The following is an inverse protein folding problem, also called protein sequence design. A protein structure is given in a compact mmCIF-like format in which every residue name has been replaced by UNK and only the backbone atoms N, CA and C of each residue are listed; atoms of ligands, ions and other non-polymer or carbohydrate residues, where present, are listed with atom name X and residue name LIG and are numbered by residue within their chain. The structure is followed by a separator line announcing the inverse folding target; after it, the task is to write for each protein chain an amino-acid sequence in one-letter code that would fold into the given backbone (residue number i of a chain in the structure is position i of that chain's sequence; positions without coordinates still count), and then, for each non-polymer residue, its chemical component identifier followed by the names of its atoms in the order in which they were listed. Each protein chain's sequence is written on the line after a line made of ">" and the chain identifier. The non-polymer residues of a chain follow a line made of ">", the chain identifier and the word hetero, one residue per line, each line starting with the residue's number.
data_IF_974517410283
#
_entry.id   IF_974517410283
#
_cell.length_a   1.000
_cell.length_b   1.000
_cell.length_c   1.000
_cell.angle_alpha   90.00
_cell.angle_beta   90.00
_cell.angle_gamma   90.00
#
_symmetry.space_group_name_H-M   'P 1'
#
loop_
_entity.id
_entity.type
_entity.pdbx_description
1 polymer ?
#
# COMPACT_ATOMS: atom_id res chain seq x y z
N UNK A 1 -24.06 2.58 12.87
CA UNK A 1 -24.68 1.47 11.95
C UNK A 1 -24.86 0.06 12.61
N UNK A 2 -25.77 -0.48 12.88
CA UNK A 2 -26.12 -1.35 13.50
C UNK A 2 -25.50 -2.70 13.25
N UNK A 3 -25.08 -3.33 14.63
CA UNK A 3 -24.22 -4.53 14.42
C UNK A 3 -23.78 -5.86 13.71
N UNK A 4 -25.98 -5.57 13.72
CA UNK A 4 -26.11 -7.34 12.99
C UNK A 4 -26.32 -6.83 11.71
N UNK A 5 -26.41 -5.60 10.92
CA UNK A 5 -26.68 -5.57 10.01
C UNK A 5 -25.15 -5.29 9.18
N UNK A 6 -23.88 -4.88 9.68
CA UNK A 6 -22.48 -4.93 9.40
C UNK A 6 -22.16 -6.51 9.10
N UNK A 7 -22.09 -7.09 10.27
CA UNK A 7 -22.27 -8.51 10.43
C UNK A 7 -22.58 -9.30 9.19
N UNK A 8 -24.09 -8.94 8.87
CA UNK A 8 -25.01 -9.60 7.64
C UNK A 8 -24.29 -9.10 6.42
N UNK A 9 -23.91 -7.99 5.94
CA UNK A 9 -23.07 -7.81 4.97
C UNK A 9 -21.88 -8.01 4.72
N UNK A 10 -20.79 -8.04 5.68
CA UNK A 10 -19.67 -9.42 5.95
C UNK A 10 -20.09 -10.31 4.82
N UNK A 11 -20.87 -11.40 5.65
CA UNK A 11 -20.93 -12.68 5.69
C UNK A 11 -21.60 -12.82 4.25
N UNK A 12 -22.44 -12.41 3.63
CA UNK A 12 -22.84 -11.88 2.22
C UNK A 12 -21.52 -12.08 1.55
N UNK A 13 -21.03 -11.26 1.55
CA UNK A 13 -19.88 -10.97 0.41
C UNK A 13 -19.15 -11.99 0.66
N UNK A 14 -18.97 -12.89 1.74
CA UNK A 14 -17.52 -13.41 1.85
C UNK A 14 -18.16 -14.85 1.55
N UNK A 15 -19.69 -14.69 1.57
CA UNK A 15 -20.29 -16.39 0.71
C UNK A 15 -20.23 -16.24 -0.76
N UNK A 16 -20.60 -15.15 -1.34
CA UNK A 16 -20.55 -15.01 -2.73
C UNK A 16 -19.26 -14.62 -3.46
N UNK A 17 -18.36 -14.80 -2.58
CA UNK A 17 -16.53 -14.42 -3.01
C UNK A 17 -16.27 -15.84 -3.04
N UNK A 18 -16.42 -17.07 -2.58
CA UNK A 18 -16.53 -18.41 -2.43
C UNK A 18 -15.45 -18.01 -1.55
N UNK A 19 -14.94 -17.03 -0.01
CA UNK A 19 -13.89 -16.92 0.62
C UNK A 19 -13.40 -17.99 1.24
N UNK A 20 -14.36 -18.79 1.96
CA UNK A 20 -13.59 -20.00 2.62
C UNK A 20 -13.33 -21.11 1.53
N UNK A 21 -13.69 -21.38 0.15
CA UNK A 21 -13.44 -22.26 -0.53
C UNK A 21 -11.67 -22.25 -1.11
N UNK A 22 -11.89 -20.88 -1.31
CA UNK A 22 -10.75 -20.04 -1.67
C UNK A 22 -9.60 -19.85 -1.30
N UNK A 23 -9.48 -19.53 -0.27
CA UNK A 23 -8.64 -18.61 1.08
C UNK A 23 -8.66 -19.45 2.12
N UNK A 24 -8.21 -21.04 2.45
CA UNK A 24 -8.42 -21.21 3.92
C UNK A 24 -7.18 -20.74 4.29
N UNK A 25 -7.55 -20.92 6.11
CA UNK A 25 -6.68 -20.54 7.04
C UNK A 25 -4.94 -20.77 6.28
N UNK A 26 -3.92 -20.38 6.54
CA UNK A 26 -2.80 -19.95 6.34
C UNK A 26 -1.91 -19.03 6.83
N UNK A 27 -0.82 -19.85 6.96
CA UNK A 27 0.22 -18.34 7.35
C UNK A 27 1.49 -17.98 6.74
N UNK A 28 1.71 -16.95 6.82
CA UNK A 28 2.82 -16.40 6.25
C UNK A 28 4.39 -17.31 6.17
N UNK A 29 4.82 -17.42 4.94
CA UNK A 29 5.62 -18.42 5.30
C UNK A 29 6.82 -18.05 6.05
N UNK A 30 7.47 -18.43 6.99
CA UNK A 30 8.86 -18.44 7.77
C UNK A 30 9.99 -17.65 7.08
N UNK A 31 10.01 -17.86 5.86
CA UNK A 31 11.06 -17.17 5.32
C UNK A 31 10.80 -15.76 4.82
N UNK A 32 9.55 -15.60 4.59
CA UNK A 32 9.06 -14.23 3.88
C UNK A 32 8.96 -13.41 5.35
N UNK A 33 8.35 -13.86 6.13
CA UNK A 33 8.46 -13.25 7.46
C UNK A 33 9.63 -12.56 8.43
N UNK A 34 10.89 -13.48 8.26
CA UNK A 34 11.82 -13.55 9.03
C UNK A 34 12.71 -12.30 7.79
N UNK A 35 12.75 -12.73 6.70
CA UNK A 35 13.40 -11.79 5.78
C UNK A 35 13.04 -10.45 5.67
N UNK A 36 11.34 -10.11 5.99
CA UNK A 36 10.60 -8.86 6.02
C UNK A 36 11.14 -8.06 7.26
N UNK A 37 10.80 -8.80 8.49
CA UNK A 37 11.59 -8.10 9.73
C UNK A 37 12.53 -7.79 10.07
N UNK A 38 13.94 -8.67 9.14
CA UNK A 38 15.36 -8.21 9.40
C UNK A 38 15.06 -6.87 8.67
N UNK A 39 14.76 -6.47 7.37
CA UNK A 39 14.86 -5.60 6.57
C UNK A 39 14.18 -4.13 7.45
N UNK A 40 13.03 -4.65 7.96
CA UNK A 40 12.25 -3.27 8.34
C UNK A 40 13.16 -3.32 9.99
N UNK A 41 13.71 -3.95 10.44
CA UNK A 41 14.56 -3.74 12.05
C UNK A 41 15.84 -3.08 11.24
N UNK A 42 16.50 -3.30 10.65
CA UNK A 42 17.68 -2.63 10.00
C UNK A 42 17.18 -0.95 9.35
N UNK A 43 16.35 -0.68 9.67
CA UNK A 43 15.75 1.07 8.63
C UNK A 43 16.30 1.73 10.21
N UNK A 44 16.29 0.87 11.52
CA UNK A 44 16.05 1.45 12.60
C UNK A 44 15.23 2.91 12.68
N UNK A 45 14.48 2.67 12.48
CA UNK A 45 13.00 3.76 12.94
C UNK A 45 12.84 4.02 14.29
N UNK A 46 12.55 5.37 14.52
CA UNK A 46 12.45 5.93 16.29
C UNK A 46 10.83 5.68 16.10
N UNK A 47 10.26 4.59 16.13
CA UNK A 47 9.06 4.25 16.71
C UNK A 47 8.91 2.93 17.43
N UNK A 48 7.70 2.60 18.60
CA UNK A 48 7.80 2.08 19.73
C UNK A 48 7.50 0.60 18.71
N UNK A 49 7.97 -0.61 19.93
CA UNK A 49 8.11 -1.80 19.17
C UNK A 49 6.41 -1.93 19.22
N UNK A 50 5.72 -1.76 19.90
CA UNK A 50 4.05 -1.82 19.32
C UNK A 50 4.05 -1.46 18.03
N UNK A 51 4.24 0.01 17.55
CA UNK A 51 3.99 0.43 16.31
C UNK A 51 4.32 -0.39 15.20
N UNK A 52 5.71 -0.83 15.53
CA UNK A 52 6.83 -1.58 14.65
C UNK A 52 5.89 -2.80 14.54
N UNK A 53 5.38 -3.42 15.03
CA UNK A 53 4.76 -5.21 15.18
C UNK A 53 3.80 -5.04 14.86
N UNK A 54 2.43 -3.83 15.03
CA UNK A 54 1.22 -3.64 14.31
C UNK A 54 1.34 -3.41 13.19
N UNK A 55 2.16 -2.12 12.65
CA UNK A 55 2.24 -2.21 10.86
C UNK A 55 3.05 -3.39 10.24
N UNK A 56 3.75 -4.31 10.79
CA UNK A 56 4.79 -5.19 10.78
C UNK A 56 3.58 -6.52 10.13
N UNK A 57 2.80 -6.33 10.92
CA UNK A 57 1.46 -7.90 10.95
C UNK A 57 0.31 -7.10 9.19
N UNK A 58 0.33 -5.94 9.50
CA UNK A 58 -0.77 -5.30 8.24
C UNK A 58 0.10 -5.52 6.94
N UNK A 59 1.37 -5.84 7.04
CA UNK A 59 2.52 -5.57 6.41
C UNK A 59 2.32 -6.44 5.42
N UNK A 60 2.85 -7.98 6.13
CA UNK A 60 2.77 -9.52 6.40
C UNK A 60 1.76 -9.93 5.69
N UNK A 61 0.38 -9.89 6.78
CA UNK A 61 -1.06 -9.91 6.33
C UNK A 61 -1.10 -9.65 4.61
N UNK A 62 -0.84 -8.69 4.23
CA UNK A 62 -1.01 -8.21 3.22
C UNK A 62 -0.22 -9.00 1.91
N UNK A 63 1.02 -8.98 1.95
CA UNK A 63 2.41 -9.67 1.38
C UNK A 63 2.04 -10.96 1.06
N UNK A 64 1.60 -11.80 1.96
CA UNK A 64 1.08 -13.04 2.02
C UNK A 64 -0.08 -13.62 1.46
N UNK A 65 -1.46 -12.86 2.19
CA UNK A 65 -2.79 -13.28 1.97
C UNK A 65 -3.16 -12.92 0.41
N UNK A 66 -2.96 -12.22 0.09
CA UNK A 66 -3.21 -11.44 -1.15
C UNK A 66 -2.52 -11.68 -2.36
N UNK A 67 -0.93 -11.88 -2.12
CA UNK A 67 0.03 -12.13 -2.55
C UNK A 67 0.51 -13.59 -2.88
N UNK A 68 0.44 -14.10 -2.16
CA UNK A 68 0.67 -15.85 -2.15
C UNK A 68 1.31 -16.65 -3.39
N UNK A 69 0.78 -16.24 -4.52
CA UNK A 69 1.17 -16.77 -5.61
C UNK A 69 2.28 -16.14 -6.61
N UNK A 70 2.96 -15.51 -5.67
CA UNK A 70 4.17 -14.77 -6.15
C UNK A 70 5.38 -15.17 -5.80
N UNK A 71 6.61 -15.02 -6.34
CA UNK A 71 7.72 -15.71 -5.74
C UNK A 71 7.72 -14.67 -3.99
N UNK A 72 8.54 -15.11 -3.33
CA UNK A 72 8.61 -14.86 -1.56
C UNK A 72 9.39 -13.56 -1.68
N UNK A 73 10.26 -13.25 -2.93
CA UNK A 73 10.78 -11.90 -3.58
C UNK A 73 9.54 -10.30 -3.35
N UNK A 74 8.84 -11.28 -4.23
CA UNK A 74 8.03 -10.65 -4.56
C UNK A 74 6.83 -10.06 -3.27
N UNK A 75 6.34 -10.74 -2.33
CA UNK A 75 6.12 -11.13 -1.07
C UNK A 75 6.74 -10.09 -0.38
N UNK A 76 7.88 -10.52 -0.29
CA UNK A 76 8.96 -9.50 0.84
C UNK A 76 8.77 -7.74 0.13
N UNK A 77 9.11 -8.04 -0.88
CA UNK A 77 8.55 -6.60 -1.23
C UNK A 77 7.07 -5.89 -1.21
N UNK A 78 6.30 -6.25 -0.97
CA UNK A 78 4.85 -5.81 -1.28
C UNK A 78 4.67 -5.59 0.80
N UNK A 79 5.09 -6.68 1.16
CA UNK A 79 5.28 -6.51 2.61
C UNK A 79 5.82 -5.46 3.32
N UNK A 80 6.83 -5.20 2.48
CA UNK A 80 8.09 -3.92 3.23
C UNK A 80 7.02 -2.45 3.08
N UNK A 81 6.69 -2.68 1.23
CA UNK A 81 5.64 -1.65 0.56
C UNK A 81 4.66 -0.99 1.41
N UNK A 82 3.67 -1.98 1.46
CA UNK A 82 2.75 -1.88 2.74
C UNK A 82 3.04 -1.47 4.11
N UNK A 83 4.10 -1.95 4.71
CA UNK A 83 4.52 -1.29 5.62
C UNK A 83 4.70 0.66 5.74
N UNK A 84 5.47 0.67 4.55
CA UNK A 84 5.93 1.78 4.19
C UNK A 84 4.63 2.84 4.17
N UNK A 85 3.66 2.23 3.26
CA UNK A 85 2.45 3.49 3.27
C UNK A 85 1.51 3.42 4.33
N UNK A 86 1.46 2.05 4.73
CA UNK A 86 0.48 2.30 6.05
C UNK A 86 1.07 3.38 7.18
N UNK A 87 2.52 3.38 7.42
CA UNK A 87 3.00 4.57 8.70
C UNK A 87 3.26 5.49 7.72
N UNK A 88 3.02 5.79 6.55
CA UNK A 88 3.47 7.31 5.58
C UNK A 88 1.51 7.49 5.81
N UNK A 89 0.42 6.98 6.10
CA UNK A 89 -0.52 7.30 6.05
C UNK A 89 -1.01 7.45 7.78
N UNK A 90 -0.55 6.74 8.37
CA UNK A 90 -0.59 7.17 10.03
C UNK A 90 -0.14 7.63 10.68
N UNK A 91 0.92 7.80 10.52
CA UNK A 91 2.42 8.40 11.05
C UNK A 91 2.55 9.87 10.31
N UNK A 92 3.09 9.72 9.55
CA UNK A 92 4.37 10.71 8.62
C UNK A 92 3.27 11.46 8.41
N UNK A 93 1.97 11.92 7.88
CA UNK A 93 0.85 12.01 7.20
C UNK A 93 0.57 13.46 8.26
N UNK A 94 0.65 13.29 9.83
CA UNK A 94 0.19 13.63 10.82
C UNK A 94 1.31 15.03 10.77
N UNK A 95 2.94 14.93 10.41
CA UNK A 95 3.71 16.04 10.27
C UNK A 95 3.36 16.76 8.72
N UNK A 96 2.50 17.49 8.57
CA UNK A 96 2.24 18.22 7.37
C UNK A 96 3.46 18.57 6.65
N UNK A 97 4.34 19.19 7.47
CA UNK A 97 5.34 19.88 6.57
C UNK A 97 6.90 18.72 6.03
N UNK A 98 6.72 17.69 6.13
CA UNK A 98 7.14 16.43 5.61
C UNK A 98 6.58 15.87 4.46
N UNK A 99 4.99 16.01 4.61
CA UNK A 99 4.18 15.85 3.57
C UNK A 99 4.08 16.41 2.83
N UNK A 100 4.11 17.62 2.89
CA UNK A 100 4.19 18.88 1.71
C UNK A 100 6.01 18.90 0.81
N UNK A 101 6.88 18.65 1.90
CA UNK A 101 8.08 19.04 1.23
C UNK A 101 8.30 17.41 0.40
N UNK A 102 7.59 16.53 0.46
CA UNK A 102 7.79 14.68 0.15
C UNK A 102 8.51 14.84 -0.94
N UNK A 103 7.24 15.21 -2.31
CA UNK A 103 7.12 15.81 -3.83
C UNK A 103 8.51 16.24 -4.28
N UNK A 104 8.71 17.66 -3.79
CA UNK A 104 9.04 18.30 -4.11
C UNK A 104 11.20 17.86 -3.76
N UNK A 105 11.40 17.38 -2.86
CA UNK A 105 12.44 16.79 -2.20
C UNK A 105 12.99 15.82 -3.38
N UNK A 106 11.67 14.56 -3.62
CA UNK A 106 12.09 13.64 -4.66
C UNK A 106 12.37 14.46 -6.27
N UNK A 107 11.65 15.69 -6.99
CA UNK A 107 12.04 16.15 -8.21
C UNK A 107 13.19 16.46 -8.00
N UNK A 108 13.52 16.88 -6.19
CA UNK A 108 15.27 17.80 -6.77
C UNK A 108 16.48 16.50 -5.93
N UNK A 109 15.81 15.49 -5.73
CA UNK A 109 16.66 14.73 -5.56
C UNK A 109 17.24 15.08 -3.99
N UNK A 110 16.92 15.94 -3.16
CA UNK A 110 16.94 15.93 -1.84
C UNK A 110 16.80 14.44 -1.10
N UNK A 111 17.41 14.78 0.11
CA UNK A 111 16.92 13.72 1.32
C UNK A 111 15.74 14.51 1.25
N UNK A 112 14.84 13.02 2.39
CA UNK A 112 13.59 13.32 2.47
C UNK A 112 13.18 13.75 4.19
N UNK A 113 12.53 14.58 4.56
CA UNK A 113 12.38 15.13 5.81
C UNK A 113 12.28 13.68 7.35
N UNK A 114 11.62 13.00 6.29
CA UNK A 114 11.26 11.86 7.70
C UNK A 114 12.27 10.46 6.75
N UNK A 115 12.62 9.84 7.41
CA UNK A 115 13.21 8.52 7.29
C UNK A 115 11.99 7.57 6.94
N UNK A 116 10.94 7.29 6.87
CA UNK A 116 9.82 6.37 6.40
C UNK A 116 10.01 7.08 5.10
N UNK A 117 9.68 8.44 4.59
CA UNK A 117 9.80 8.60 3.32
C UNK A 117 10.59 8.66 2.84
N UNK A 118 11.59 8.29 2.84
CA UNK A 118 13.09 7.63 2.62
C UNK A 118 13.02 6.07 2.17
N UNK A 119 12.19 5.44 3.17
CA UNK A 119 12.15 3.57 2.92
C UNK A 119 10.88 3.49 1.79
N UNK A 120 9.87 4.58 1.75
CA UNK A 120 8.99 4.36 0.90
C UNK A 120 9.38 4.57 -0.43
N UNK A 121 10.23 5.51 -0.67
CA UNK A 121 10.57 5.47 -2.29
C UNK A 121 11.22 4.36 -2.24
N UNK A 122 12.31 3.72 -1.41
CA UNK A 122 13.07 2.63 -1.56
C UNK A 122 12.19 1.28 -1.99
N UNK A 123 10.82 1.08 -1.31
CA UNK A 123 10.28 0.13 -1.23
C UNK A 123 9.44 0.03 -2.82
N UNK A 124 8.83 1.80 -2.86
CA UNK A 124 8.85 1.51 -4.05
C UNK A 124 9.61 1.46 -5.64
N UNK A 125 10.49 1.78 -5.27
CA UNK A 125 12.27 1.61 -6.07
C UNK A 125 12.16 -0.34 -6.20
N UNK A 126 12.04 -0.74 -5.17
CA UNK A 126 12.31 -2.46 -4.83
C UNK A 126 11.01 -3.01 -5.74
N UNK A 127 9.88 -2.25 -5.25
CA UNK A 127 8.46 -3.49 -6.07
C UNK A 127 8.87 -3.02 -7.51
N UNK A 128 9.06 -2.25 -8.35
CA UNK A 128 9.75 -1.87 -9.73
C UNK A 128 10.45 -3.22 -10.27
N UNK A 129 11.07 -3.61 -9.38
CA UNK A 129 12.17 -4.36 -10.27
C UNK A 129 11.50 -5.66 -10.81
N UNK A 130 10.38 -6.14 -10.02
CA UNK A 130 9.30 -7.13 -10.04
C UNK A 130 8.20 -6.99 -10.89
N UNK A 131 8.17 -6.06 -11.91
CA UNK A 131 6.83 -5.29 -12.50
C UNK A 131 7.84 -5.41 -14.12
N UNK A 132 6.64 -5.49 -14.59
CA UNK A 132 7.02 -4.79 -16.74
C UNK A 132 6.76 -3.25 -16.53
N UNK A 133 7.72 -2.59 -17.41
CA UNK A 133 8.24 -1.24 -17.82
C UNK A 133 6.79 -0.24 -17.69
N UNK A 134 5.71 -0.69 -18.34
CA UNK A 134 3.93 -0.19 -18.24
C UNK A 134 3.81 0.46 -16.63
N UNK A 135 3.80 -0.87 -16.04
CA UNK A 135 3.24 -1.25 -14.34
C UNK A 135 4.56 -0.83 -13.35
N UNK A 136 5.72 -1.06 -13.82
CA UNK A 136 6.83 -0.28 -13.16
C UNK A 136 6.87 1.51 -13.23
N UNK A 137 6.50 1.83 -14.47
CA UNK A 137 6.49 3.55 -14.29
C UNK A 137 5.08 3.79 -13.48
N UNK A 138 4.07 3.23 -13.63
CA UNK A 138 3.23 3.63 -12.45
C UNK A 138 3.22 3.22 -11.13
N UNK A 139 3.86 2.74 -10.56
CA UNK A 139 4.64 2.91 -9.13
C UNK A 139 4.79 4.30 -8.31
N UNK A 140 5.76 5.07 -9.55
CA UNK A 140 6.36 5.91 -8.93
C UNK A 140 4.81 7.52 -8.87
N UNK A 141 4.05 7.52 -9.71
CA UNK A 141 2.99 8.51 -10.27
C UNK A 141 2.54 7.76 -9.62
N UNK A 142 1.65 6.81 -8.73
CA UNK A 142 0.45 6.04 -8.34
C UNK A 142 1.12 6.33 -6.42
N UNK A 143 2.31 6.34 -6.08
CA UNK A 143 2.98 6.77 -4.70
C UNK A 143 3.09 7.91 -4.73
N UNK A 144 3.39 8.85 -5.56
CA UNK A 144 3.39 10.53 -5.17
C UNK A 144 1.76 10.96 -5.63
N UNK A 145 0.80 10.41 -6.49
CA UNK A 145 -0.45 10.50 -6.14
C UNK A 145 -1.20 10.32 -4.65
N UNK A 146 -0.96 9.22 -4.16
CA UNK A 146 -1.29 8.66 -2.81
C UNK A 146 -0.31 10.18 -1.90
N UNK A 147 0.43 10.27 -2.20
CA UNK A 147 0.94 11.45 -1.10
C UNK A 147 -0.11 12.79 -1.16
N UNK A 148 0.34 13.15 -2.26
CA UNK A 148 -0.57 14.27 -2.79
C UNK A 148 -1.78 14.70 -2.22
N UNK A 149 -2.29 13.07 -1.99
CA UNK A 149 -3.91 13.01 -1.86
C UNK A 149 -4.07 13.05 -0.13
N UNK A 150 -2.79 12.63 0.24
CA UNK A 150 -2.90 12.57 1.59
C UNK A 150 -2.45 13.93 2.37
N UNK A 151 -1.76 15.03 1.76
CA UNK A 151 -1.33 16.42 2.07
C UNK A 151 -3.09 16.81 2.21
N UNK A 152 -3.52 17.04 0.87
CA UNK A 152 -4.90 17.38 0.33
C UNK A 152 -5.73 17.40 1.23
N UNK A 153 -5.92 16.02 1.82
CA UNK A 153 -6.80 15.53 3.08
C UNK A 153 -6.98 16.12 4.11
N UNK A 154 -5.57 16.08 4.89
CA UNK A 154 -5.09 16.52 6.26
C UNK A 154 -4.82 18.44 6.21
N UNK A 155 -4.40 18.78 5.03
CA UNK A 155 -4.70 20.65 5.38
C UNK A 155 -5.95 20.96 5.02
N UNK A 156 -6.10 20.46 3.79
CA UNK A 156 -7.51 21.30 2.78
C UNK A 156 -9.09 20.73 3.27
N UNK A 157 -9.40 18.86 3.31
CA UNK A 157 -10.05 18.34 3.46
C UNK A 157 -10.83 18.15 4.50
N UNK A 158 -10.31 18.69 5.60
CA UNK A 158 -10.81 17.81 6.86
C UNK A 158 -11.52 19.04 7.90
N UNK A 159 -10.87 20.16 7.27
CA UNK A 159 -11.58 21.33 7.37
C UNK A 159 -12.83 21.96 6.94
N UNK A 160 -13.39 20.66 5.77
CA UNK A 160 -14.31 21.60 4.84
C UNK A 160 -15.62 20.75 5.53
N UNK A 161 -16.75 21.08 5.56
CA UNK A 161 -18.38 20.19 5.04
C UNK A 161 -18.14 20.33 3.45
N UNK A 162 -18.04 18.78 3.08
CA UNK A 162 -18.50 18.22 1.65
C UNK A 162 -19.80 18.56 0.98
N UNK A 163 -20.22 19.08 0.46
CA UNK A 163 -21.11 19.09 0.17
C UNK A 163 -22.34 17.79 -0.92
N UNK A 164 -23.70 17.92 -0.82
CA UNK A 164 -24.31 16.72 -1.19
C UNK A 164 -24.05 16.10 -2.54
N UNK A 165 -23.76 16.69 -3.20
CA UNK A 165 -23.43 16.55 -4.45
C UNK A 165 -21.53 15.75 -4.46
N UNK A 166 -20.95 16.11 -3.96
CA UNK A 166 -19.78 15.81 -3.36
C UNK A 166 -19.03 14.37 -3.78
N UNK A 167 -20.28 13.54 -4.83
CA UNK A 167 -19.94 11.83 -4.39
C UNK A 167 -19.24 11.61 -6.01
N UNK A 168 -18.51 13.07 -6.90
CA UNK A 168 -17.57 12.07 -7.40
C UNK A 168 -15.91 12.62 -7.08
N UNK A 169 -16.06 13.43 -6.47
CA UNK A 169 -14.67 13.93 -5.48
C UNK A 169 -14.24 12.50 -4.45
N UNK A 170 -15.55 12.05 -3.61
CA UNK A 170 -14.99 10.95 -3.00
C UNK A 170 -14.38 9.87 -3.57
N UNK A 171 -15.12 9.60 -4.79
CA UNK A 171 -14.45 8.16 -5.56
C UNK A 171 -13.26 8.47 -5.82
N UNK A 172 -12.56 9.88 -6.45
CA UNK A 172 -11.41 10.15 -6.93
C UNK A 172 -10.44 10.34 -5.76
N UNK A 173 -10.96 10.75 -4.73
CA UNK A 173 -10.23 11.13 -3.76
C UNK A 173 -9.77 9.31 -3.00
N UNK A 174 -10.61 8.50 -3.04
CA UNK A 174 -10.21 7.44 -2.95
C UNK A 174 -9.53 6.36 -4.02
N UNK A 175 -9.82 7.17 -5.10
CA UNK A 175 -8.40 6.29 -5.79
C UNK A 175 -7.41 6.59 -6.16
N UNK A 176 -6.92 8.05 -5.64
CA UNK A 176 -5.93 8.59 -5.44
C UNK A 176 -4.85 8.30 -4.08
N UNK A 177 -5.61 7.82 -3.20
CA UNK A 177 -5.20 7.41 -2.01
C UNK A 177 -4.96 6.09 -1.45
N UNK A 178 -5.67 5.05 -2.45
CA UNK A 178 -5.98 4.18 -2.20
C UNK A 178 -4.85 2.89 -2.63
N UNK A 179 -3.75 4.06 -3.63
CA UNK A 179 -2.52 3.04 -4.06
C UNK A 179 -2.49 1.45 -4.88
N UNK A 180 -4.39 1.67 -5.61
CA UNK A 180 -4.32 0.14 -5.74
C UNK A 180 -3.90 -0.30 -7.34
N UNK A 181 -3.73 0.88 -7.88
CA UNK A 181 -3.00 0.41 -9.10
C UNK A 181 -1.63 -0.63 -8.76
N UNK A 182 -0.78 -0.18 -7.63
CA UNK A 182 0.28 -0.50 -7.25
C UNK A 182 0.24 -2.04 -6.67
N UNK A 183 -0.65 -2.39 -5.39
CA UNK A 183 -1.43 -3.77 -5.05
C UNK A 183 -1.83 -4.14 -6.80
N UNK A 184 -2.47 -3.54 -7.53
CA UNK A 184 -2.95 -4.59 -8.79
C UNK A 184 -1.45 -5.25 -9.25
N UNK A 185 -0.40 -4.09 -10.07
CA UNK A 185 0.70 -4.69 -10.51
C UNK A 185 1.36 -5.47 -9.52
N UNK A 186 1.23 -5.39 -8.37
CA UNK A 186 1.95 -6.95 -7.77
C UNK A 186 0.83 -8.24 -7.95
N UNK A 187 0.04 -8.27 -8.26
CA UNK A 187 -0.35 -9.31 -8.65
C UNK A 187 0.37 -10.56 -9.71
N UNK A 188 0.76 -9.79 -10.72
CA UNK A 188 1.50 -10.01 -12.28
C UNK A 188 2.72 -9.71 -12.21
N UNK A 189 3.58 -9.78 -11.52
CA UNK A 189 5.62 -10.24 -11.70
C UNK A 189 5.61 -10.40 -12.99
N UNK A 190 7.02 -9.58 -13.21
CA UNK A 190 7.33 -10.51 -14.54
C UNK A 190 7.71 -11.59 -14.77
N UNK A 191 8.47 -11.91 -13.63
CA UNK A 191 8.90 -13.63 -13.77
C UNK A 191 7.80 -14.59 -14.22
N UNK A 192 6.23 -14.15 -13.98
CA UNK A 192 5.19 -14.66 -13.85
C UNK A 192 4.72 -15.13 -15.53
N UNK A 193 4.10 -13.10 -15.43
CA UNK A 193 3.03 -12.87 -16.73
C UNK A 193 3.93 -11.28 -17.27
N UNK A 194 5.10 -11.80 -17.81
CA UNK A 194 6.25 -10.26 -18.98
C UNK A 194 5.55 -9.40 -19.29
N UNK A 195 4.33 -10.09 -20.29
CA UNK A 195 3.03 -9.65 -21.08
C UNK A 195 2.09 -8.65 -20.19
N UNK A 196 1.69 -7.39 -20.01
CA UNK A 196 1.29 -6.69 -19.86
C UNK A 196 0.01 -6.53 -20.72
N UNK A 197 -0.26 -7.01 -21.72
CA UNK A 197 -1.78 -7.10 -22.60
C UNK A 197 -2.69 -8.13 -22.19
N UNK A 198 -1.69 -9.21 -21.59
CA UNK A 198 -2.48 -10.62 -20.70
C UNK A 198 -3.05 -10.35 -19.44
N UNK A 199 -2.96 -9.12 -19.18
CA UNK A 199 -3.60 -8.69 -17.20
C UNK A 199 -4.37 -7.41 -17.58
N UNK A 200 -3.73 -6.49 -18.45
CA UNK A 200 -4.12 -4.81 -18.14
C UNK A 200 -5.78 -4.39 -17.80
N UNK A 201 -6.23 -5.73 -18.48
CA UNK A 201 -7.55 -5.68 -18.38
C UNK A 201 -8.59 -6.14 -17.17
N UNK A 202 -7.30 -6.57 -16.49
CA UNK A 202 -8.14 -6.71 -14.76
C UNK A 202 -7.91 -5.74 -14.25
N UNK A 203 -7.01 -4.46 -14.47
CA UNK A 203 -6.87 -3.76 -13.36
C UNK A 203 -8.51 -2.93 -13.20
N UNK A 204 -8.41 -2.01 -12.13
CA UNK A 204 -9.72 -1.20 -11.88
C UNK A 204 -9.46 0.16 -12.26
#
# INVERSE_FOLDING_TARGET
>A
MDVAFSRRFVLDFLERTHFADRFPPRTAPPVVEAKARDIMRSWKLDISETTFEQYFVIGLDIGYAAYQHTPHAVQVATTLFTVCAALCDDVVATDIQAMREFIPRICTGQPQLDPILSHFIEMASEVRKYLPDYTANMVHTCMMGFANEELCIRQDVNQLTLKPDAGTYIKYSRYKNGLSEIFAACIWPSTMCPDVAEYIQAFP
#
